data_IF_199854569909
#
_entry.id   IF_199854569909
#
_cell.length_a   1.000
_cell.length_b   1.000
_cell.length_c   1.000
_cell.angle_alpha   90.00
_cell.angle_beta   90.00
_cell.angle_gamma   90.00
#
_symmetry.space_group_name_H-M   'P 1'
#
loop_
_entity.id
_entity.type
_entity.pdbx_description
1 polymer ?
#
# COMPACT_ATOMS: atom_id res chain seq x y z
N UNK A 1 -2.39 3.60 -1.42
CA UNK A 1 -2.04 2.54 -0.88
C UNK A 1 -1.77 2.44 1.04
N UNK A 2 -1.27 1.49 0.99
CA UNK A 2 -1.60 1.42 2.81
C UNK A 2 -0.26 0.24 3.14
N UNK A 3 0.55 0.63 4.18
CA UNK A 3 1.21 0.26 4.67
C UNK A 3 1.58 0.06 5.93
N UNK A 4 1.25 -1.50 6.55
CA UNK A 4 1.14 -1.41 8.21
C UNK A 4 2.19 -2.26 8.50
N UNK A 5 2.89 -1.32 9.29
CA UNK A 5 4.46 -1.87 10.25
C UNK A 5 3.93 -2.63 11.56
N UNK A 6 4.08 -4.19 11.91
CA UNK A 6 4.22 -4.87 12.68
C UNK A 6 5.99 -4.77 13.48
N UNK A 7 6.10 -5.51 14.53
CA UNK A 7 7.29 -5.76 15.34
C UNK A 7 8.19 -6.48 14.26
N UNK A 8 7.65 -7.45 13.57
CA UNK A 8 8.69 -8.47 12.92
C UNK A 8 8.27 -8.75 11.87
N UNK A 9 6.67 -8.30 11.17
CA UNK A 9 6.42 -8.05 9.93
C UNK A 9 5.62 -7.12 9.54
N UNK A 10 5.11 -6.62 8.27
CA UNK A 10 4.45 -5.39 7.64
C UNK A 10 4.01 -6.23 6.37
N UNK A 11 2.75 -5.25 5.99
CA UNK A 11 1.84 -5.60 4.98
C UNK A 11 2.02 -4.61 4.45
N UNK A 12 1.33 -4.87 3.08
CA UNK A 12 1.86 -3.63 2.07
C UNK A 12 0.40 -3.65 1.23
N UNK A 13 -0.62 -3.04 0.91
CA UNK A 13 -1.41 -3.12 0.03
C UNK A 13 -1.75 -1.94 -1.21
N UNK A 14 -1.54 -2.03 -2.50
CA UNK A 14 -1.67 -1.41 -3.42
C UNK A 14 -3.06 -1.23 -4.09
N UNK A 15 -3.90 0.00 -3.69
CA UNK A 15 -5.46 -0.22 -4.15
C UNK A 15 -5.37 0.90 -5.60
N UNK A 16 -5.65 0.14 -6.76
CA UNK A 16 -5.88 0.47 -7.93
C UNK A 16 -6.94 0.61 -8.45
N UNK A 17 -7.59 1.77 -8.98
CA UNK A 17 -9.05 1.84 -9.11
C UNK A 17 -8.90 1.48 -11.10
N UNK A 18 -9.74 0.66 -11.07
CA UNK A 18 -10.07 0.21 -12.85
C UNK A 18 -11.33 1.05 -13.46
N UNK A 19 -11.30 1.15 -14.97
CA UNK A 19 -11.80 1.87 -15.74
C UNK A 19 -13.71 1.83 -15.18
N UNK A 20 -14.33 0.61 -14.73
CA UNK A 20 -14.66 0.11 -14.46
C UNK A 20 -15.91 0.11 -13.15
N UNK A 21 -15.02 0.83 -12.36
CA UNK A 21 -14.76 1.27 -10.85
C UNK A 21 -14.90 0.23 -9.81
N UNK A 22 -14.35 -0.60 -10.60
CA UNK A 22 -13.48 -2.16 -9.40
C UNK A 22 -12.52 -1.46 -9.46
N UNK A 23 -11.43 -2.15 -8.10
CA UNK A 23 -9.99 -1.75 -7.69
C UNK A 23 -9.46 -3.50 -8.42
N UNK A 24 -8.05 -3.36 -8.39
CA UNK A 24 -7.13 -4.62 -8.03
C UNK A 24 -6.22 -3.94 -7.51
N UNK A 25 -6.40 -5.11 -6.04
CA UNK A 25 -5.51 -4.50 -5.05
C UNK A 25 -4.45 -5.30 -5.32
N UNK A 26 -2.80 -5.12 -4.80
CA UNK A 26 -2.06 -5.96 -4.61
C UNK A 26 -1.30 -5.87 -3.59
N UNK A 27 -1.02 -7.28 -3.42
CA UNK A 27 -0.87 -6.97 -1.84
C UNK A 27 0.88 -7.68 -1.18
N UNK A 28 1.58 -6.94 -0.68
CA UNK A 28 3.16 -7.67 -0.55
C UNK A 28 3.12 -7.90 1.40
N UNK A 29 4.12 -9.33 1.93
CA UNK A 29 3.90 -9.29 2.79
C UNK A 29 5.39 -9.31 3.59
N UNK A 30 6.40 -8.03 3.35
CA UNK A 30 8.05 -7.91 3.63
C UNK A 30 7.55 -8.59 4.82
N UNK A 31 8.79 -8.98 5.58
CA UNK A 31 9.68 -9.18 6.95
C UNK A 31 9.95 -7.35 7.81
N UNK A 32 10.25 -6.40 6.71
CA UNK A 32 10.43 -4.91 7.26
C UNK A 32 9.65 -4.13 6.16
N UNK A 33 9.35 -2.83 6.97
CA UNK A 33 8.61 -1.88 6.33
C UNK A 33 9.08 -0.33 6.55
N UNK A 34 10.38 -0.80 7.38
CA UNK A 34 10.71 0.59 7.75
C UNK A 34 11.53 1.83 7.20
N UNK A 35 12.61 1.07 5.89
CA UNK A 35 12.96 2.07 4.91
C UNK A 35 11.73 2.62 3.78
N UNK A 36 10.74 1.50 3.54
CA UNK A 36 10.05 1.38 2.44
C UNK A 36 9.24 2.76 2.78
N UNK A 37 8.61 3.43 3.78
CA UNK A 37 7.95 4.88 3.46
C UNK A 37 8.84 5.79 3.14
N UNK A 38 10.05 5.81 3.57
CA UNK A 38 10.97 6.83 3.70
C UNK A 38 11.75 6.80 2.00
N UNK A 39 11.70 5.44 1.26
CA UNK A 39 11.87 5.51 0.06
C UNK A 39 10.83 5.69 -1.06
N UNK A 40 9.75 5.52 -0.25
CA UNK A 40 8.77 6.47 -1.19
C UNK A 40 8.57 7.66 -1.01
N UNK A 41 8.49 7.97 0.05
CA UNK A 41 8.94 9.83 0.29
C UNK A 41 10.00 10.65 -0.82
N UNK A 42 11.06 9.64 -0.68
CA UNK A 42 12.25 10.49 -1.23
C UNK A 42 12.08 9.81 -2.49
N UNK A 43 11.34 8.86 -3.25
CA UNK A 43 10.57 9.09 -4.47
C UNK A 43 9.76 10.04 -4.98
N UNK A 44 8.90 10.37 -4.19
CA UNK A 44 8.13 11.20 -4.09
C UNK A 44 8.74 12.85 -4.64
N UNK A 45 9.79 13.08 -3.86
CA UNK A 45 10.38 14.02 -3.65
C UNK A 45 11.11 13.90 -5.11
N UNK A 46 11.64 13.29 -5.04
CA UNK A 46 12.71 13.59 -5.77
C UNK A 46 12.04 13.54 -7.73
N UNK A 47 10.88 13.25 -7.43
CA UNK A 47 10.00 13.19 -9.24
C UNK A 47 9.18 14.25 -9.21
N UNK A 48 9.23 15.40 -8.09
CA UNK A 48 7.98 15.97 -7.94
C UNK A 48 7.94 17.02 -8.99
N UNK A 49 6.54 16.92 -9.58
CA UNK A 49 5.76 17.85 -10.83
C UNK A 49 6.82 17.04 -12.00
N UNK A 50 7.14 15.79 -11.83
CA UNK A 50 7.31 15.19 -12.98
C UNK A 50 6.85 13.99 -13.67
N UNK A 51 6.28 12.70 -12.84
CA UNK A 51 5.41 12.07 -12.60
C UNK A 51 4.61 11.79 -11.50
N UNK A 52 3.75 11.11 -11.51
CA UNK A 52 2.08 10.63 -11.08
C UNK A 52 2.87 10.28 -9.89
N UNK A 53 1.74 10.62 -8.74
CA UNK A 53 2.72 9.81 -7.86
C UNK A 53 2.03 8.34 -7.44
N UNK A 54 1.07 8.22 -7.86
CA UNK A 54 0.77 6.85 -8.63
C UNK A 54 1.81 5.79 -9.12
N UNK A 55 2.46 6.51 -10.18
CA UNK A 55 3.31 5.75 -11.04
C UNK A 55 4.73 5.34 -9.93
N UNK A 56 5.51 6.92 -9.14
CA UNK A 56 6.19 6.77 -8.31
C UNK A 56 6.43 5.50 -6.90
N UNK A 57 5.24 5.63 -6.66
CA UNK A 57 4.50 4.60 -5.61
C UNK A 57 5.08 3.51 -6.37
N UNK A 58 4.81 2.62 -7.40
CA UNK A 58 4.06 1.35 -8.18
C UNK A 58 6.03 0.97 -8.82
N UNK A 59 7.12 2.24 -8.47
CA UNK A 59 7.93 2.01 -8.49
C UNK A 59 8.73 1.35 -7.92
N UNK A 60 8.87 1.90 -6.37
CA UNK A 60 9.42 1.46 -5.38
C UNK A 60 8.73 0.06 -5.12
N UNK A 61 7.28 0.09 -4.99
CA UNK A 61 6.47 -1.66 -4.79
C UNK A 61 7.10 -2.59 -5.63
N UNK A 62 7.37 -2.59 -7.10
CA UNK A 62 7.81 -3.48 -7.73
C UNK A 62 9.19 -3.97 -7.40
N UNK A 63 9.58 -3.28 -6.68
CA UNK A 63 11.16 -3.89 -5.58
C UNK A 63 10.94 -4.51 -4.71
N UNK A 64 10.01 -4.94 -4.02
CA UNK A 64 9.39 -6.21 -2.57
C UNK A 64 9.32 -7.65 -3.90
N UNK A 65 9.01 -7.44 -5.77
CA UNK A 65 8.61 -8.39 -6.20
C UNK A 65 7.38 -8.40 -7.11
N UNK A 66 6.36 -9.09 -7.55
CA UNK A 66 5.53 -9.63 -8.06
C UNK A 66 4.11 -9.03 -6.96
N UNK A 67 4.15 -9.17 -5.99
CA UNK A 67 2.86 -9.16 -5.00
C UNK A 67 1.35 -10.55 -5.22
N UNK A 68 0.79 -9.96 -4.57
CA UNK A 68 -0.23 -11.37 -4.93
C UNK A 68 -1.66 -10.18 -5.42
N UNK A 69 -1.97 -10.77 -6.55
CA UNK A 69 -3.00 -9.52 -7.11
C UNK A 69 -4.19 -9.65 -6.83
N UNK A 70 -5.67 -9.66 -6.91
CA UNK A 70 -6.42 -9.55 -6.90
C UNK A 70 -7.28 -8.68 -7.48
N UNK A 71 -7.82 -9.06 -8.25
CA UNK A 71 -9.04 -8.15 -9.66
C UNK A 71 -10.41 -8.27 -9.01
N UNK A 72 -11.47 -7.11 -9.28
CA UNK A 72 -12.76 -7.05 -9.46
C UNK A 72 -13.29 -6.86 -7.58
N UNK A 73 -12.24 -6.04 -6.97
CA UNK A 73 -12.48 -5.44 -5.60
C UNK A 73 -13.52 -4.21 -5.28
N UNK A 74 -14.75 -4.50 -4.66
CA UNK A 74 -15.50 -3.49 -5.08
C UNK A 74 -14.70 -2.61 -3.84
N UNK A 75 -15.11 -0.90 -4.06
CA UNK A 75 -14.83 -0.17 -3.25
C UNK A 75 -15.19 -0.31 -1.86
N UNK A 76 -14.76 -0.18 -0.78
CA UNK A 76 -14.87 -0.16 0.56
C UNK A 76 -15.97 0.63 1.01
N UNK A 77 -17.18 0.43 1.48
CA UNK A 77 -18.49 1.12 1.99
C UNK A 77 -17.74 2.21 2.89
N UNK A 78 -16.92 1.89 3.88
CA UNK A 78 -16.13 2.26 4.53
C UNK A 78 -15.17 2.66 5.25
N UNK A 79 -14.20 3.64 5.66
CA UNK A 79 -12.73 3.47 5.92
C UNK A 79 -12.76 2.15 6.86
N UNK A 80 -14.07 2.06 7.82
CA UNK A 80 -13.70 0.58 8.90
C UNK A 80 -13.72 -0.76 7.96
N UNK A 81 -14.52 -0.88 6.97
CA UNK A 81 -14.45 -1.87 5.81
C UNK A 81 -13.31 -2.12 5.63
N UNK A 82 -12.28 -0.78 4.74
CA UNK A 82 -11.10 -0.73 4.22
C UNK A 82 -10.00 -1.35 5.26
N UNK A 83 -10.10 -1.08 6.71
CA UNK A 83 -9.37 -1.36 7.26
C UNK A 83 -9.20 -2.41 8.41
N UNK A 84 -10.10 -2.89 8.94
CA UNK A 84 -10.92 -3.21 10.14
C UNK A 84 -9.76 -4.76 9.93
N UNK A 85 -9.85 -5.15 8.77
CA UNK A 85 -8.89 -6.77 8.87
C UNK A 85 -7.82 -6.88 8.83
N UNK A 86 -6.96 -5.62 8.38
CA UNK A 86 -5.29 -5.16 8.40
C UNK A 86 -5.18 -4.91 10.08
N UNK A 87 -6.27 -4.14 10.66
CA UNK A 87 -6.36 -3.92 11.79
C UNK A 87 -6.34 -5.37 12.50
N UNK A 88 -7.03 -6.62 12.86
CA UNK A 88 -7.47 -7.69 13.60
C UNK A 88 -5.86 -8.33 13.26
N UNK A 89 -5.61 -8.58 11.74
CA UNK A 89 -4.70 -9.56 11.46
C UNK A 89 -3.04 -9.32 12.38
N UNK A 90 -3.16 -8.08 12.18
CA UNK A 90 -1.47 -7.83 12.62
C UNK A 90 -1.69 -7.66 14.58
N UNK A 91 -2.34 -9.11 14.83
CA UNK A 91 -1.90 -9.33 16.46
C UNK A 91 -0.62 -9.19 16.51
N UNK A 92 -0.71 -8.24 17.54
CA UNK A 92 0.70 -7.58 18.00
C UNK A 92 0.69 -5.98 18.20
N UNK A 93 1.81 -5.17 18.70
CA UNK A 93 1.80 -4.42 18.88
C UNK A 93 1.83 -3.06 17.51
N UNK A 94 0.92 -3.19 16.71
CA UNK A 94 1.04 -2.17 15.59
C UNK A 94 1.91 -1.10 15.74
N UNK A 95 2.76 -0.51 15.14
CA UNK A 95 3.64 0.52 15.74
C UNK A 95 3.03 1.83 14.81
N UNK A 96 2.55 1.66 13.50
CA UNK A 96 2.15 2.05 12.50
C UNK A 96 1.37 2.01 11.13
N UNK A 97 0.22 2.25 10.52
CA UNK A 97 -0.12 1.86 9.71
C UNK A 97 -0.42 3.77 9.03
N UNK A 98 0.24 3.75 7.45
CA UNK A 98 0.43 4.68 6.27
C UNK A 98 -0.52 4.67 5.28
N UNK A 99 -1.84 5.44 5.60
CA UNK A 99 -2.00 5.65 3.58
C UNK A 99 -2.11 6.80 3.23
N UNK A 100 -1.73 6.53 2.09
CA UNK A 100 -1.29 7.35 0.67
C UNK A 100 -2.36 7.44 -0.22
N UNK A 101 -2.77 8.26 -0.70
CA UNK A 101 -3.89 8.58 -1.73
C UNK A 101 -2.98 9.13 -3.01
N UNK A 102 -2.54 8.59 -3.78
CA UNK A 102 -2.56 9.01 -5.01
C UNK A 102 -3.29 8.99 -6.59
N UNK A 103 -3.07 10.32 -6.98
CA UNK A 103 -3.46 10.24 -8.40
C UNK A 103 -2.74 9.60 -9.67
#
# INVERSE_FOLDING_TARGET
MQVTQGKTSGNVKLFEQSNDGSYTVTEWSPRETSELIVAIDKAIMANKGVNCVGEQIKAVLRKLGKGKTVKGVAEPASASAAFAHAVKEAQGDFIKTVIVFGC
#
